data_IF_819508796871
#
_entry.id   IF_819508796871
#
_cell.length_a   1.000
_cell.length_b   1.000
_cell.length_c   1.000
_cell.angle_alpha   90.00
_cell.angle_beta   90.00
_cell.angle_gamma   90.00
#
_symmetry.space_group_name_H-M   'P 1'
#
loop_
_entity.id
_entity.type
_entity.pdbx_description
1 polymer ?
#
# COMPACT_ATOMS: atom_id res chain seq x y z
N UNK A 1 -30.85 44.90 -0.63
CA UNK A 1 -31.12 45.55 -1.67
C UNK A 1 -30.17 46.31 -2.36
N UNK A 2 -29.35 46.43 -2.95
CA UNK A 2 -29.02 45.39 -4.23
C UNK A 2 -27.93 45.43 -4.52
N UNK A 3 -27.66 44.76 -5.66
CA UNK A 3 -27.02 43.45 -6.03
C UNK A 3 -25.91 43.78 -7.13
N UNK A 4 -24.74 42.69 -7.46
CA UNK A 4 -23.36 42.90 -8.17
C UNK A 4 -23.14 41.49 -7.88
N UNK A 5 -22.44 40.22 -9.33
CA UNK A 5 -23.13 40.06 -10.60
C UNK A 5 -21.92 39.16 -10.84
N UNK A 6 -22.69 38.17 -11.79
CA UNK A 6 -22.22 37.11 -12.37
C UNK A 6 -21.63 37.40 -13.37
N UNK A 7 -20.33 36.24 -13.10
CA UNK A 7 -19.31 36.29 -13.93
C UNK A 7 -17.56 35.64 -13.22
N UNK A 8 -18.04 33.80 -13.41
CA UNK A 8 -17.52 33.54 -15.08
C UNK A 8 -16.58 32.81 -15.47
N UNK A 9 -16.30 31.13 -15.00
CA UNK A 9 -15.27 30.83 -15.79
C UNK A 9 -14.03 30.71 -14.52
N UNK A 10 -13.08 30.08 -13.88
CA UNK A 10 -11.88 28.89 -14.00
C UNK A 10 -12.18 28.31 -12.90
N UNK A 11 -12.01 27.31 -12.83
CA UNK A 11 -11.11 26.28 -13.64
C UNK A 11 -11.21 24.61 -12.86
N UNK A 12 -11.70 23.62 -13.79
CA UNK A 12 -12.11 22.46 -13.46
C UNK A 12 -10.93 21.75 -13.57
N UNK A 13 -10.32 21.84 -12.43
CA UNK A 13 -8.95 21.59 -12.22
C UNK A 13 -9.06 19.80 -11.70
N UNK A 14 -8.83 19.33 -13.77
CA UNK A 14 -7.80 18.12 -13.95
C UNK A 14 -6.86 17.83 -12.40
N UNK A 15 -7.78 17.11 -11.49
CA UNK A 15 -6.70 16.67 -10.15
C UNK A 15 -5.76 16.22 -10.38
N UNK A 16 -4.22 16.48 -11.00
CA UNK A 16 -2.87 15.44 -10.88
C UNK A 16 -3.13 14.76 -10.12
N UNK A 17 -3.25 13.51 -9.89
CA UNK A 17 -3.17 12.42 -8.75
C UNK A 17 -1.97 11.59 -8.47
N UNK A 18 -0.96 12.49 -8.23
CA UNK A 18 0.49 11.76 -7.60
C UNK A 18 0.33 10.93 -6.73
N UNK A 19 1.17 9.94 -7.41
CA UNK A 19 1.12 8.48 -6.51
C UNK A 19 1.70 8.97 -5.00
N UNK A 20 0.59 7.93 -4.27
CA UNK A 20 0.82 8.51 -3.23
C UNK A 20 1.52 7.33 -2.43
N UNK A 21 1.70 6.60 -1.89
CA UNK A 21 2.61 5.64 -1.31
C UNK A 21 1.37 5.01 0.17
N UNK A 22 0.68 3.98 0.14
CA UNK A 22 -0.09 3.64 0.78
C UNK A 22 1.59 3.32 2.50
N UNK A 23 0.85 3.74 3.51
CA UNK A 23 1.12 3.98 4.88
C UNK A 23 1.02 3.16 6.21
N UNK A 24 0.56 1.85 5.67
CA UNK A 24 -0.15 1.00 7.20
C UNK A 24 0.10 1.58 8.39
N UNK A 25 0.98 1.86 8.85
CA UNK A 25 1.75 2.74 9.99
C UNK A 25 0.76 3.68 10.29
N UNK A 26 0.16 4.34 9.67
CA UNK A 26 -0.43 5.64 9.98
C UNK A 26 -2.05 5.06 10.08
N UNK A 27 -2.23 4.58 9.62
CA UNK A 27 -3.83 3.67 10.09
C UNK A 27 -4.21 3.30 11.01
N UNK A 28 -5.49 3.07 11.54
CA UNK A 28 -5.71 3.05 12.86
C UNK A 28 -5.36 1.85 12.98
N UNK A 29 -6.21 0.79 12.09
CA UNK A 29 -5.89 -0.75 12.40
C UNK A 29 -4.83 -1.44 12.93
N UNK A 30 -3.52 -0.81 12.08
CA UNK A 30 -2.32 -1.31 11.97
C UNK A 30 -1.78 -0.91 13.23
N UNK A 31 -2.28 0.88 13.67
CA UNK A 31 -2.15 1.02 15.20
C UNK A 31 -2.47 0.10 16.63
N UNK A 32 -3.53 -0.11 16.44
CA UNK A 32 -4.45 -0.92 17.25
C UNK A 32 -3.86 -2.62 17.02
N UNK A 33 -3.30 -3.25 15.72
CA UNK A 33 -3.03 -4.09 16.21
C UNK A 33 -1.29 -4.35 16.33
N UNK A 34 -0.59 -3.45 16.12
CA UNK A 34 0.88 -3.11 16.30
C UNK A 34 1.09 -2.99 18.10
N UNK A 35 0.12 -2.53 18.48
CA UNK A 35 0.02 -2.15 20.44
C UNK A 35 -0.33 -3.15 21.08
N UNK A 36 -1.64 -3.93 20.19
CA UNK A 36 -2.30 -4.93 21.58
C UNK A 36 -2.02 -6.53 20.99
N UNK A 37 -1.46 -6.58 19.86
CA UNK A 37 -1.33 -7.80 19.50
C UNK A 37 -0.47 -8.82 20.36
N UNK A 38 1.12 -7.83 20.79
CA UNK A 38 1.95 -8.83 21.87
C UNK A 38 1.06 -8.89 23.10
N UNK A 39 0.36 -8.13 23.89
CA UNK A 39 -0.15 -7.86 24.56
C UNK A 39 -1.65 -9.17 25.06
N UNK A 40 -2.08 -8.83 23.97
CA UNK A 40 -3.11 -10.05 23.56
C UNK A 40 -2.47 -11.56 23.80
N UNK A 41 -1.13 -11.80 22.90
CA UNK A 41 -1.16 -12.88 23.01
C UNK A 41 -0.33 -13.39 24.46
N UNK A 42 0.43 -12.49 25.61
CA UNK A 42 0.89 -12.61 26.78
C UNK A 42 -0.27 -12.88 27.64
N UNK A 43 -1.56 -12.23 27.42
CA UNK A 43 -2.48 -12.55 28.55
C UNK A 43 -3.12 -14.03 28.42
N UNK A 44 -3.22 -14.64 27.13
CA UNK A 44 -3.72 -15.90 26.58
C UNK A 44 -3.00 -17.30 27.17
N UNK A 45 -1.46 -16.86 27.18
CA UNK A 45 -0.46 -17.64 27.41
C UNK A 45 -0.63 -17.66 29.04
N UNK A 46 -0.81 -16.46 29.54
CA UNK A 46 -1.25 -16.83 31.04
C UNK A 46 -2.09 -17.54 31.34
N UNK A 47 -3.01 -17.69 30.92
CA UNK A 47 -4.11 -18.65 30.37
C UNK A 47 -3.64 -20.25 30.01
N UNK A 48 -3.18 -20.15 29.77
CA UNK A 48 -2.56 -21.13 29.03
C UNK A 48 -3.09 -21.97 27.72
N UNK A 49 -3.62 -20.73 27.37
CA UNK A 49 -4.17 -21.00 25.74
C UNK A 49 -3.09 -20.01 24.80
N UNK A 50 -3.01 -20.59 22.97
CA UNK A 50 -2.50 -20.02 22.43
C UNK A 50 -3.16 -20.21 21.58
N UNK A 51 -2.91 -19.12 20.63
CA UNK A 51 -3.97 -18.86 19.36
C UNK A 51 -3.36 -19.75 18.16
N UNK A 52 -3.87 -20.32 17.32
CA UNK A 52 -4.14 -21.28 16.15
C UNK A 52 -2.74 -20.68 15.29
N UNK A 53 -1.91 -21.35 14.90
CA UNK A 53 -0.47 -21.18 14.43
C UNK A 53 -1.37 -20.33 13.08
N UNK A 54 -1.88 -20.38 12.26
CA UNK A 54 -2.48 -19.99 10.88
C UNK A 54 -2.86 -18.26 11.52
N UNK A 55 -3.50 -17.94 12.87
CA UNK A 55 -3.92 -16.90 12.84
C UNK A 55 -2.90 -16.15 13.42
N UNK A 56 -1.80 -16.58 14.11
CA UNK A 56 -0.40 -15.61 14.62
C UNK A 56 0.33 -15.72 13.27
N UNK A 57 0.43 -16.04 12.27
CA UNK A 57 1.03 -16.37 10.86
C UNK A 57 0.61 -15.00 10.41
N UNK A 58 -0.79 -14.65 10.55
CA UNK A 58 -1.80 -13.77 9.29
C UNK A 58 -1.52 -12.26 10.11
N UNK A 59 -1.12 -12.53 11.31
CA UNK A 59 -0.92 -10.90 12.16
C UNK A 59 0.57 -10.80 11.86
N UNK A 60 1.16 -11.76 12.31
CA UNK A 60 2.88 -11.28 11.84
C UNK A 60 2.95 -10.76 10.31
N UNK A 61 1.71 -11.47 9.18
CA UNK A 61 2.08 -11.28 8.54
C UNK A 61 1.57 -9.78 7.70
N UNK A 62 0.45 -9.51 8.54
CA UNK A 62 -0.61 -8.07 8.42
C UNK A 62 0.41 -6.93 8.64
N UNK A 63 1.13 -6.91 10.18
CA UNK A 63 2.19 -6.24 10.70
C UNK A 63 3.33 -5.70 9.87
N UNK A 64 3.91 -6.88 9.10
CA UNK A 64 4.85 -6.92 7.79
C UNK A 64 4.32 -6.12 6.95
N UNK A 65 3.26 -6.90 6.04
CA UNK A 65 2.77 -5.89 4.91
C UNK A 65 2.48 -4.79 4.52
N UNK A 66 3.60 -3.85 3.76
CA UNK A 66 2.90 -2.14 2.74
C UNK A 66 4.23 -1.51 3.93
N UNK A 67 5.68 -2.53 4.01
CA UNK A 67 6.71 -1.51 4.93
C UNK A 67 7.56 -2.26 4.00
N UNK A 68 8.32 -0.75 3.53
CA UNK A 68 9.38 -1.26 2.84
C UNK A 68 10.88 -1.77 3.75
N UNK A 69 10.67 -1.65 4.66
CA UNK A 69 11.73 -2.43 5.27
C UNK A 69 11.78 -4.26 5.30
N UNK A 70 10.31 -4.65 5.10
CA UNK A 70 10.26 -5.92 4.78
C UNK A 70 10.12 -6.24 3.37
N UNK A 71 10.81 -5.36 2.07
CA UNK A 71 10.78 -5.75 1.44
C UNK A 71 9.72 -4.78 0.00
N UNK A 72 10.40 -4.30 -0.96
CA UNK A 72 9.97 -3.87 -2.52
C UNK A 72 10.22 -3.94 -3.80
N UNK A 73 9.15 -3.73 -4.91
CA UNK A 73 9.65 -3.34 -5.86
C UNK A 73 10.02 -2.22 -6.58
N UNK A 74 11.07 -1.93 -7.29
CA UNK A 74 11.34 -0.98 -7.63
C UNK A 74 11.10 -0.85 -9.10
N UNK A 75 10.31 0.02 -9.25
CA UNK A 75 9.41 0.47 -10.58
C UNK A 75 10.06 1.97 -11.35
N UNK A 76 10.74 1.36 -12.71
CA UNK A 76 11.06 2.56 -13.01
C UNK A 76 9.93 2.51 -14.95
N UNK A 77 8.97 3.75 -15.31
CA UNK A 77 9.27 4.22 -15.76
C UNK A 77 9.85 4.35 -16.99
N UNK A 78 9.79 3.13 -18.36
CA UNK A 78 10.60 3.45 -19.07
C UNK A 78 10.29 4.87 -20.24
N UNK A 79 9.10 5.49 -20.17
CA UNK A 79 9.20 6.59 -20.68
C UNK A 79 9.98 8.11 -19.96
N UNK A 80 8.97 8.25 -18.97
CA UNK A 80 10.03 9.55 -17.74
C UNK A 80 11.15 8.93 -16.92
N UNK A 81 11.56 7.69 -16.95
CA UNK A 81 12.47 7.37 -15.73
C UNK A 81 11.97 6.99 -14.47
N UNK A 82 11.23 8.08 -13.99
CA UNK A 82 11.30 8.47 -12.91
C UNK A 82 10.98 7.17 -12.30
N UNK A 83 11.56 6.68 -11.11
CA UNK A 83 11.26 5.40 -9.70
C UNK A 83 10.52 5.42 -8.67
N UNK A 84 9.93 4.21 -9.01
CA UNK A 84 8.67 4.49 -7.31
C UNK A 84 8.91 3.15 -6.94
N UNK A 85 8.88 3.21 -5.43
CA UNK A 85 9.29 2.05 -4.65
C UNK A 85 7.50 1.71 -4.21
N UNK A 86 7.45 0.51 -4.38
CA UNK A 86 5.99 -0.34 -4.10
C UNK A 86 6.21 -1.46 -3.26
N UNK A 87 5.68 -1.21 -1.86
CA UNK A 87 5.89 -2.72 -1.02
C UNK A 87 4.88 -3.41 -1.12
N UNK A 88 5.27 -4.77 -1.01
CA UNK A 88 4.55 -5.74 -0.88
C UNK A 88 3.18 -5.60 0.08
N UNK A 89 1.84 -5.54 -1.08
CA UNK A 89 0.80 -5.70 -0.30
C UNK A 89 0.35 -6.90 0.87
N UNK A 90 -0.65 -6.86 1.29
CA UNK A 90 -0.78 -8.36 2.72
C UNK A 90 -1.67 -9.20 1.77
N UNK A 91 -1.58 -9.36 0.31
CA UNK A 91 -2.25 -11.05 -0.07
C UNK A 91 -1.40 -11.77 0.12
N UNK A 92 -2.14 -12.78 0.72
CA UNK A 92 -2.15 -14.16 1.64
C UNK A 92 -0.30 -14.46 0.69
N UNK A 93 0.69 -15.04 1.43
CA UNK A 93 2.09 -15.32 0.89
C UNK A 93 2.28 -16.69 0.34
N UNK A 94 1.66 -17.07 -0.54
CA UNK A 94 1.83 -18.12 -1.57
C UNK A 94 1.39 -17.70 -3.10
N UNK A 95 0.71 -16.58 -3.30
CA UNK A 95 0.86 -15.86 -5.07
C UNK A 95 1.92 -15.57 -5.13
N UNK A 96 3.24 -14.95 -4.23
CA UNK A 96 4.18 -14.02 -4.67
C UNK A 96 5.54 -15.06 -4.57
N UNK A 97 5.50 -15.89 -3.94
CA UNK A 97 6.84 -16.90 -3.99
C UNK A 97 6.68 -17.78 -4.73
N UNK A 98 5.83 -18.32 -5.69
CA UNK A 98 5.52 -18.92 -6.78
C UNK A 98 6.11 -18.73 -7.70
N UNK A 99 5.35 -17.90 -8.45
CA UNK A 99 5.14 -17.18 -9.69
C UNK A 99 5.77 -15.91 -10.25
N UNK A 100 7.27 -15.92 -9.36
CA UNK A 100 8.45 -15.05 -10.00
C UNK A 100 9.42 -15.76 -10.96
N UNK A 101 9.27 -17.38 -11.68
CA UNK A 101 9.45 -17.65 -12.47
C UNK A 101 8.95 -18.38 -13.55
N UNK A 102 7.14 -18.00 -13.58
CA UNK A 102 6.60 -19.14 -14.23
C UNK A 102 5.91 -17.81 -15.54
N UNK A 103 5.31 -16.66 -15.47
CA UNK A 103 4.66 -15.62 -15.90
C UNK A 103 5.38 -14.77 -16.04
N UNK A 104 6.30 -14.21 -17.17
CA UNK A 104 6.87 -13.24 -18.13
C UNK A 104 5.70 -11.98 -18.10
N UNK A 105 4.01 -12.74 -18.89
CA UNK A 105 3.29 -11.68 -19.10
C UNK A 105 1.91 -11.10 -17.89
N UNK A 106 2.41 -11.31 -16.75
CA UNK A 106 1.50 -10.64 -16.16
C UNK A 106 2.21 -9.33 -15.75
N UNK A 107 3.24 -9.25 -16.04
CA UNK A 107 3.71 -7.58 -15.79
C UNK A 107 4.10 -6.71 -16.97
N UNK A 108 3.50 -7.46 -18.36
CA UNK A 108 3.93 -6.36 -19.37
C UNK A 108 2.70 -5.39 -19.62
N UNK A 109 1.74 -5.54 -19.07
CA UNK A 109 0.51 -5.04 -19.54
C UNK A 109 0.06 -3.97 -18.39
N UNK A 110 1.21 -3.23 -17.49
CA UNK A 110 0.60 -2.53 -16.82
C UNK A 110 0.38 -0.69 -18.00
N UNK A 111 -0.12 -0.80 -17.88
CA UNK A 111 0.00 0.66 -18.84
C UNK A 111 -0.15 1.48 -17.75
N UNK A 112 1.29 2.25 -17.92
CA UNK A 112 1.61 3.57 -17.80
C UNK A 112 0.35 4.82 -17.79
N UNK A 113 -0.44 4.69 -17.40
CA UNK A 113 -1.47 5.98 -17.21
C UNK A 113 -1.76 6.56 -16.19
N UNK A 114 -1.25 7.79 -15.53
CA UNK A 114 -0.23 8.43 -16.93
C UNK A 114 1.15 9.22 -16.13
N UNK A 115 2.03 9.37 -16.69
CA UNK A 115 3.18 9.99 -16.28
C UNK A 115 2.64 11.49 -16.19
N UNK A 116 2.47 11.67 -14.93
CA UNK A 116 2.32 13.30 -14.03
C UNK A 116 3.87 13.26 -14.29
N UNK A 117 3.74 14.14 -15.80
CA UNK A 117 4.39 15.48 -16.68
C UNK A 117 6.12 15.20 -16.06
N UNK A 118 6.79 15.42 -16.82
CA UNK A 118 7.76 15.20 -16.88
C UNK A 118 8.43 16.93 -16.23
N UNK A 119 8.67 17.64 -15.30
CA UNK A 119 8.38 18.67 -15.10
C UNK A 119 9.23 19.34 -13.59
N UNK A 120 10.36 19.29 -14.63
CA UNK A 120 11.68 20.27 -14.34
C UNK A 120 12.76 19.78 -14.86
#
# INVERSE_FOLDING_TARGET
MSPITTAGNADVGFGFYRYQRHQPEKTLLYQLVSSYYPAFTEYLAREGKVLPNYVQREFEAYLKCGRLEHGFLRVRCENCHEERLVAFSCTNSRRFRRTAWILPELWSTSHGRECGLAGR
#
